data_IF_407633456266
#
_entry.id   IF_407633456266
#
_cell.length_a   1.000
_cell.length_b   1.000
_cell.length_c   1.000
_cell.angle_alpha   90.00
_cell.angle_beta   90.00
_cell.angle_gamma   90.00
#
_symmetry.space_group_name_H-M   'P 1'
#
loop_
_entity.id
_entity.type
_entity.pdbx_description
1 polymer ?
#
# COMPACT_ATOMS: atom_id res chain seq x y z
N UNK A 1 -11.26 -6.09 -0.20
CA UNK A 1 -9.91 -6.07 0.32
C UNK A 1 -8.27 -7.22 -0.14
N UNK A 2 -9.01 -8.18 0.31
CA UNK A 2 -7.72 -9.08 0.75
C UNK A 2 -7.18 -9.33 -0.55
N UNK A 3 -8.12 -9.76 -1.48
CA UNK A 3 -7.97 -10.33 -3.02
C UNK A 3 -7.20 -8.87 -3.97
N UNK A 4 -7.74 -7.63 -3.21
CA UNK A 4 -7.21 -6.14 -3.79
C UNK A 4 -5.51 -6.63 -3.79
N UNK A 5 -5.36 -6.98 -2.55
CA UNK A 5 -3.89 -6.52 -2.23
C UNK A 5 -3.00 -7.76 -2.53
N UNK A 6 -3.37 -8.85 -2.79
CA UNK A 6 -3.24 -10.45 -2.99
C UNK A 6 -2.31 -9.56 -4.56
N UNK A 7 -3.13 -9.42 -5.45
CA UNK A 7 -3.11 -8.83 -6.58
C UNK A 7 -1.99 -7.70 -6.78
N UNK A 8 -1.46 -7.04 -5.81
CA UNK A 8 -0.59 -6.21 -5.35
C UNK A 8 0.70 -7.08 -5.34
N UNK A 9 1.05 -8.08 -4.79
CA UNK A 9 1.94 -8.69 -4.47
C UNK A 9 2.95 -9.01 -5.40
N UNK A 10 2.71 -10.23 -6.45
CA UNK A 10 3.28 -9.74 -7.62
C UNK A 10 4.09 -9.02 -8.13
N UNK A 11 3.53 -7.77 -8.72
CA UNK A 11 4.02 -6.87 -9.48
C UNK A 11 4.56 -5.74 -7.98
N UNK A 12 4.30 -5.65 -7.07
CA UNK A 12 5.24 -5.07 -6.41
C UNK A 12 6.79 -5.92 -5.63
N UNK A 13 6.76 -7.74 -5.92
CA UNK A 13 7.59 -7.96 -5.86
C UNK A 13 9.00 -8.38 -6.99
N UNK A 14 8.16 -7.77 -8.27
CA UNK A 14 8.78 -7.84 -9.92
C UNK A 14 9.51 -6.08 -8.86
N UNK A 15 8.71 -4.76 -8.81
CA UNK A 15 9.16 -4.04 -8.98
C UNK A 15 10.52 -3.69 -8.04
N UNK A 16 10.54 -4.21 -6.65
CA UNK A 16 11.50 -4.39 -5.57
C UNK A 16 12.52 -5.17 -6.42
N UNK A 17 12.56 -6.32 -6.38
CA UNK A 17 13.59 -7.14 -7.42
C UNK A 17 14.49 -6.43 -8.66
N UNK A 18 13.57 -5.45 -9.40
CA UNK A 18 14.21 -4.46 -10.07
C UNK A 18 14.83 -3.27 -9.48
N UNK A 19 14.09 -2.42 -8.37
CA UNK A 19 14.96 -1.65 -8.01
C UNK A 19 16.28 -2.08 -7.22
N UNK A 20 16.06 -3.38 -6.78
CA UNK A 20 17.50 -3.85 -5.55
C UNK A 20 18.57 -4.15 -6.60
N UNK A 21 18.07 -4.79 -8.32
CA UNK A 21 19.12 -4.74 -8.91
C UNK A 21 19.89 -3.21 -9.54
N UNK A 22 18.95 -2.19 -9.76
CA UNK A 22 19.61 -1.03 -10.20
C UNK A 22 20.19 -0.25 -9.15
N UNK A 23 19.52 -0.41 -7.51
CA UNK A 23 19.97 0.46 -6.51
C UNK A 23 19.72 -0.38 -5.50
N UNK A 24 20.74 -0.84 -4.78
CA UNK A 24 20.63 -1.96 -4.27
C UNK A 24 20.48 -1.00 -2.58
N UNK A 25 21.12 0.18 -2.46
CA UNK A 25 20.62 0.84 -1.22
C UNK A 25 19.58 1.39 -0.82
N UNK A 26 18.86 1.63 -2.02
CA UNK A 26 17.07 1.78 -2.23
C UNK A 26 16.50 1.15 -1.51
N UNK A 27 16.52 -0.36 -1.98
CA UNK A 27 15.87 -1.74 -1.20
C UNK A 27 15.99 -1.68 0.13
N UNK A 28 16.53 -1.45 0.30
CA UNK A 28 17.07 -1.52 2.09
C UNK A 28 16.69 -0.05 2.88
N UNK A 29 16.35 0.99 2.23
CA UNK A 29 16.04 1.76 2.94
C UNK A 29 14.32 2.05 3.28
N UNK A 30 14.05 3.33 3.78
CA UNK A 30 12.90 3.04 4.96
C UNK A 30 11.91 4.45 3.75
N UNK A 31 11.18 3.71 3.02
CA UNK A 31 10.71 4.79 2.14
C UNK A 31 9.40 3.79 1.36
N UNK A 32 8.22 4.57 1.45
CA UNK A 32 7.12 4.30 1.56
C UNK A 32 6.41 3.96 0.11
N UNK A 33 5.18 3.66 -0.04
CA UNK A 33 4.35 3.95 -1.30
C UNK A 33 2.86 4.79 -1.26
N UNK A 34 2.84 5.70 -1.74
CA UNK A 34 1.37 6.38 -1.54
C UNK A 34 0.75 6.68 -2.75
N UNK A 35 -0.49 6.92 -3.34
CA UNK A 35 -1.38 6.77 -4.20
C UNK A 35 -1.98 8.63 -4.16
N UNK A 36 -1.37 9.55 -4.95
CA UNK A 36 -2.09 11.08 -5.05
C UNK A 36 -3.36 11.02 -5.49
N UNK A 37 -3.97 12.29 -5.51
CA UNK A 37 -5.16 12.74 -6.15
C UNK A 37 -5.24 12.14 -7.92
N UNK A 38 -4.51 12.25 -8.92
CA UNK A 38 -4.29 12.13 -9.81
C UNK A 38 -4.04 10.44 -9.99
N UNK A 39 -4.12 9.60 -9.17
CA UNK A 39 -3.66 8.62 -9.06
C UNK A 39 -2.39 7.95 -9.70
N UNK A 40 -1.33 9.34 -9.37
CA UNK A 40 0.33 8.32 -9.39
C UNK A 40 0.26 7.67 -8.40
N UNK A 41 1.47 6.70 -8.75
CA UNK A 41 2.10 6.50 -6.88
C UNK A 41 3.59 7.30 -6.75
N UNK A 42 3.24 7.66 -5.43
CA UNK A 42 4.71 8.85 -5.11
C UNK A 42 5.46 7.68 -3.92
N UNK A 43 6.64 8.28 -3.96
CA UNK A 43 7.37 7.60 -2.82
C UNK A 43 7.72 8.57 -1.83
N UNK A 44 7.61 8.05 -0.55
CA UNK A 44 7.66 8.65 0.84
C UNK A 44 8.52 8.01 1.43
N UNK A 45 8.75 9.09 2.62
CA UNK A 45 9.64 8.47 3.32
C UNK A 45 11.24 9.45 3.86
N UNK A 46 12.17 9.14 4.69
CA UNK A 46 13.08 10.15 4.57
C UNK A 46 14.32 9.80 3.17
N UNK A 47 13.89 9.80 2.19
CA UNK A 47 14.99 9.58 1.27
C UNK A 47 14.95 10.90 0.06
N UNK A 48 16.27 11.45 -0.59
CA UNK A 48 16.14 12.68 -1.29
C UNK A 48 15.59 12.56 -2.35
N UNK A 49 15.53 13.75 -2.81
CA UNK A 49 14.58 13.70 -4.55
C UNK A 49 14.84 13.28 -4.97
N UNK A 50 15.97 13.27 -5.53
CA UNK A 50 16.59 12.19 -6.35
C UNK A 50 16.29 10.68 -6.52
N UNK A 51 15.66 10.53 -5.38
CA UNK A 51 15.39 9.04 -4.88
C UNK A 51 14.19 8.90 -5.50
N UNK A 52 13.22 9.95 -4.44
CA UNK A 52 12.02 9.81 -5.04
C UNK A 52 11.55 9.92 -6.25
N UNK A 53 12.63 10.87 -6.97
CA UNK A 53 12.09 11.17 -8.26
C UNK A 53 12.27 9.50 -9.74
N UNK A 54 13.44 8.48 -9.31
CA UNK A 54 13.83 7.08 -9.35
C UNK A 54 12.51 6.39 -8.98
N UNK A 55 12.10 6.58 -8.07
CA UNK A 55 11.22 5.70 -7.00
C UNK A 55 9.76 5.91 -7.73
N UNK A 56 9.38 7.19 -8.22
CA UNK A 56 8.50 7.51 -8.23
C UNK A 56 8.06 7.33 -10.24
N UNK A 57 8.89 7.42 -11.31
CA UNK A 57 9.03 6.69 -12.08
C UNK A 57 9.21 4.83 -12.26
N UNK A 58 9.93 4.60 -11.74
CA UNK A 58 9.89 2.97 -11.54
C UNK A 58 8.22 2.29 -10.96
N UNK A 59 7.82 3.01 -9.96
CA UNK A 59 6.01 3.06 -9.49
C UNK A 59 5.38 3.34 -10.63
N UNK A 60 5.46 3.94 -10.86
CA UNK A 60 4.68 4.45 -12.39
C UNK A 60 4.66 3.76 -13.85
N UNK A 61 6.10 3.02 -14.06
CA UNK A 61 6.10 2.29 -14.69
C UNK A 61 5.34 1.12 -14.51
N UNK A 62 5.46 0.27 -13.62
CA UNK A 62 4.72 -0.51 -13.21
C UNK A 62 2.89 -0.57 -13.55
N UNK A 63 2.25 -0.61 -14.43
CA UNK A 63 1.16 -0.51 -14.60
C UNK A 63 -0.53 -1.61 -14.34
N UNK A 64 0.71 -2.22 -13.88
CA UNK A 64 -0.56 -3.31 -13.16
C UNK A 64 -0.78 -2.88 -11.68
N UNK A 65 0.69 -2.51 -10.96
CA UNK A 65 0.64 -1.97 -9.40
C UNK A 65 -0.29 -0.49 -9.96
N UNK A 66 0.04 0.31 -10.26
CA UNK A 66 -0.57 1.87 -10.63
C UNK A 66 -2.58 0.99 -10.64
N UNK A 67 -2.95 0.27 -11.64
CA UNK A 67 -3.82 0.26 -11.59
C UNK A 67 -4.66 -0.68 -10.62
N UNK A 68 -4.39 -1.27 -9.80
CA UNK A 68 -4.32 -2.56 -8.43
C UNK A 68 -4.51 -1.53 -7.22
N UNK A 69 -3.57 -0.56 -6.56
CA UNK A 69 -3.93 0.38 -6.02
C UNK A 69 -5.07 1.42 -6.10
N UNK A 70 -4.81 1.68 -7.53
CA UNK A 70 -6.36 2.50 -7.62
C UNK A 70 -7.46 2.31 -8.07
N UNK A 71 -7.52 0.45 -8.36
CA UNK A 71 -9.02 0.01 -7.61
C UNK A 71 -8.73 0.21 -6.34
N UNK A 72 -7.93 -0.32 -5.15
CA UNK A 72 -8.05 -0.27 -3.94
C UNK A 72 -8.61 0.87 -3.32
N UNK A 73 -8.23 2.05 -3.53
CA UNK A 73 -8.35 3.23 -3.36
C UNK A 73 -9.64 3.67 -3.44
N UNK A 74 -10.36 3.59 -4.76
CA UNK A 74 -11.79 3.51 -5.30
C UNK A 74 -12.74 2.38 -4.47
N UNK A 75 -12.13 1.47 -3.99
CA UNK A 75 -12.93 0.34 -2.97
C UNK A 75 -12.86 1.02 -1.62
N UNK A 76 -12.35 1.26 -1.74
CA UNK A 76 -12.16 1.86 0.10
C UNK A 76 -12.86 3.14 0.02
N UNK A 77 -12.71 4.09 -0.52
CA UNK A 77 -13.68 5.58 -0.59
C UNK A 77 -15.19 5.34 -1.11
N UNK A 78 -15.78 3.87 -1.62
CA UNK A 78 -16.69 4.10 -2.00
C UNK A 78 -17.98 3.11 -1.38
N UNK A 79 -17.32 2.04 -0.39
CA UNK A 79 -17.55 1.04 0.38
C UNK A 79 -17.30 1.38 1.87
N UNK A 80 -16.46 2.09 2.45
CA UNK A 80 -16.08 2.24 3.75
C UNK A 80 -16.95 3.43 3.75
N UNK A 81 -18.43 3.39 4.47
CA UNK A 81 -19.24 4.79 4.71
C UNK A 81 -18.88 4.60 5.80
N UNK A 82 -18.64 6.49 6.21
CA UNK A 82 -18.96 7.17 7.86
C UNK A 82 -20.00 6.50 8.30
N UNK A 83 -19.97 6.05 9.93
CA UNK A 83 -20.91 5.78 10.78
C UNK A 83 -20.69 4.07 11.29
N UNK A 84 -20.42 3.22 10.20
CA UNK A 84 -20.46 1.92 10.79
C UNK A 84 -18.93 1.36 11.60
N UNK A 85 -18.94 1.15 12.29
CA UNK A 85 -17.95 0.25 13.20
C UNK A 85 -17.08 -0.21 12.33
N UNK A 86 -15.66 0.32 12.86
CA UNK A 86 -14.33 -0.32 12.18
C UNK A 86 -13.77 1.18 11.30
N UNK A 87 -13.61 0.47 9.81
CA UNK A 87 -12.80 1.51 9.29
C UNK A 87 -13.12 2.97 8.68
N UNK A 88 -14.78 2.76 9.68
CA UNK A 88 -15.40 3.92 9.00
C UNK A 88 -16.03 4.64 10.08
N UNK A 89 -15.23 4.85 11.14
CA UNK A 89 -14.72 5.59 12.45
C UNK A 89 -14.02 6.74 11.79
N UNK A 90 -13.09 6.64 10.94
CA UNK A 90 -11.75 7.38 10.19
C UNK A 90 -12.81 8.09 9.44
N UNK A 91 -12.22 9.63 9.02
CA UNK A 91 -12.42 10.59 7.93
C UNK A 91 -11.29 10.29 6.94
N UNK A 92 -11.53 9.21 5.88
CA UNK A 92 -10.77 9.13 4.71
C UNK A 92 -11.50 9.85 3.67
N UNK A 93 -11.12 10.73 3.02
CA UNK A 93 -11.01 11.43 1.65
C UNK A 93 -10.27 11.53 0.67
N UNK A 94 -10.56 11.49 -0.92
CA UNK A 94 -9.86 11.85 -1.91
C UNK A 94 -8.38 12.82 -1.67
N UNK A 95 -8.43 13.47 -0.70
CA UNK A 95 -7.52 14.88 -0.35
C UNK A 95 -6.56 14.54 0.54
N UNK A 96 -7.12 13.56 2.27
CA UNK A 96 -5.99 12.93 2.70
C UNK A 96 -5.33 11.53 2.32
N UNK A 97 -6.10 10.51 1.43
CA UNK A 97 -5.79 9.24 1.43
C UNK A 97 -4.49 9.07 0.79
N UNK A 98 -3.26 10.05 0.57
CA UNK A 98 -2.09 9.65 0.30
C UNK A 98 -0.84 9.99 1.41
N UNK A 99 -2.29 11.04 2.74
CA UNK A 99 -1.19 10.95 4.01
C UNK A 99 -1.55 9.46 4.71
N UNK A 100 -2.28 8.81 4.54
CA UNK A 100 -2.92 7.72 5.48
C UNK A 100 -2.80 6.52 5.17
N UNK A 101 -2.74 6.42 3.92
CA UNK A 101 -1.96 4.61 3.32
C UNK A 101 -0.52 4.95 2.93
N UNK A 102 0.49 4.13 3.44
CA UNK A 102 1.26 3.71 2.74
C UNK A 102 1.18 1.73 2.27
N UNK A 103 1.51 1.89 1.06
CA UNK A 103 1.27 0.60 0.40
C UNK A 103 2.14 -0.19 0.81
N UNK A 104 3.56 0.38 0.60
CA UNK A 104 4.40 -0.57 0.94
C UNK A 104 4.42 -1.74 2.53
N UNK A 105 4.37 -0.54 3.51
CA UNK A 105 4.26 -0.68 4.84
C UNK A 105 2.91 -2.38 4.88
N UNK A 106 1.92 -1.89 3.93
CA UNK A 106 0.35 -2.56 3.84
C UNK A 106 0.83 -3.90 3.49
N UNK A 107 1.64 -4.09 2.12
CA UNK A 107 2.09 -4.76 1.53
C UNK A 107 3.25 -5.68 2.33
N UNK A 108 4.46 -5.28 2.87
CA UNK A 108 5.34 -5.86 3.30
C UNK A 108 4.42 -6.74 4.99
N UNK A 109 4.06 -6.33 5.66
CA UNK A 109 3.20 -6.41 7.25
C UNK A 109 2.18 -7.33 6.95
N UNK A 110 1.85 -7.09 5.52
CA UNK A 110 0.21 -8.12 5.48
C UNK A 110 0.78 -9.49 5.16
N UNK A 111 1.99 -10.09 4.90
CA UNK A 111 2.58 -11.23 4.18
C UNK A 111 1.94 -12.71 5.12
N UNK A 112 1.50 -13.62 4.60
CA UNK A 112 1.58 -15.13 5.47
C UNK A 112 2.94 -15.70 5.39
N UNK A 113 2.75 -16.14 6.18
CA UNK A 113 3.96 -17.15 7.11
C UNK A 113 3.23 -18.49 6.12
N UNK A 114 4.45 -19.47 6.26
CA UNK A 114 4.60 -20.66 5.94
C UNK A 114 3.02 -21.46 6.16
N UNK A 115 2.54 -21.29 7.58
CA UNK A 115 1.92 -22.05 8.35
C UNK A 115 0.16 -21.84 7.98
N UNK A 116 -0.07 -20.39 7.92
CA UNK A 116 -1.01 -19.73 6.52
C UNK A 116 -0.90 -20.06 5.22
N UNK A 117 -0.10 -20.10 5.03
CA UNK A 117 0.01 -20.68 3.64
C UNK A 117 -0.35 -21.95 3.07
N UNK A 118 0.01 -22.76 4.07
CA UNK A 118 -0.23 -24.22 4.10
C UNK A 118 -1.71 -24.47 4.29
N UNK A 119 -2.74 -23.76 5.44
CA UNK A 119 -3.59 -23.89 5.91
C UNK A 119 -4.65 -23.41 4.90
N UNK A 120 -4.50 -21.66 4.33
CA UNK A 120 -5.45 -21.41 3.58
C UNK A 120 -4.69 -20.95 2.01
N UNK A 121 -3.92 -21.12 1.71
CA UNK A 121 -3.00 -20.93 0.21
C UNK A 121 -3.43 -19.20 -0.22
N UNK A 122 -3.41 -18.47 0.89
CA UNK A 122 -3.34 -17.31 0.03
C UNK A 122 -1.88 -16.44 0.66
N UNK A 123 -1.22 -15.87 -0.20
CA UNK A 123 -0.38 -15.13 -0.25
C UNK A 123 -0.07 -14.12 0.83
N UNK A 124 -1.40 -13.18 0.87
CA UNK A 124 -1.77 -12.09 1.80
C UNK A 124 -2.49 -13.05 3.41
N UNK A 125 -2.02 -12.58 4.53
CA UNK A 125 -2.99 -12.82 5.74
C UNK A 125 -3.45 -11.49 6.19
N UNK A 126 -5.45 -12.18 5.77
CA UNK A 126 -6.35 -11.26 6.11
C UNK A 126 -6.55 -10.69 7.53
N UNK A 127 -6.23 -11.01 8.33
CA UNK A 127 -5.70 -10.93 9.51
C UNK A 127 -4.84 -9.67 9.66
N UNK A 128 -3.42 -10.21 9.24
CA UNK A 128 -2.43 -8.93 9.52
C UNK A 128 -2.73 -7.74 8.68
N UNK A 129 -3.16 -8.13 7.62
CA UNK A 129 -3.52 -6.67 6.35
C UNK A 129 -4.99 -5.88 7.47
N UNK A 130 -6.02 -6.35 7.71
CA UNK A 130 -6.74 -6.10 9.04
C UNK A 130 -6.21 -5.17 9.52
N UNK A 131 -5.27 -5.45 10.19
CA UNK A 131 -4.67 -4.95 11.62
C UNK A 131 -3.85 -3.53 11.25
N UNK A 132 -3.09 -4.09 10.21
CA UNK A 132 -2.02 -3.00 9.31
C UNK A 132 -2.99 -2.07 9.04
N UNK A 133 -4.23 -1.79 8.57
CA UNK A 133 -5.23 -1.28 7.55
C UNK A 133 -5.69 0.02 8.72
N UNK A 134 -6.03 -0.64 10.11
CA UNK A 134 -6.44 0.14 11.33
C UNK A 134 -5.56 0.72 12.23
N UNK A 135 -4.12 0.02 11.79
CA UNK A 135 -2.98 0.68 12.64
C UNK A 135 -2.74 2.17 11.85
N UNK A 136 -2.65 1.92 10.13
CA UNK A 136 -2.75 3.11 9.63
C UNK A 136 -3.85 4.07 9.71
N UNK A 137 -5.00 3.85 9.60
CA UNK A 137 -5.97 4.63 9.90
C UNK A 137 -6.03 5.44 11.72
N UNK A 138 -5.44 4.75 12.25
CA UNK A 138 -5.54 5.21 14.02
C UNK A 138 -4.83 6.06 14.19
N UNK A 139 -3.36 6.02 13.09
CA UNK A 139 -1.90 6.26 13.06
C UNK A 139 -2.30 7.78 12.06
N UNK A 140 -2.95 8.31 11.09
CA UNK A 140 -2.68 8.87 10.23
C UNK A 140 -4.03 9.90 9.62
N UNK A 141 -5.51 8.84 10.11
CA UNK A 141 -6.83 9.44 9.40
C UNK A 141 -7.00 10.78 10.84
N UNK A 142 -8.01 11.70 10.86
CA UNK A 142 -9.02 12.20 11.75
C UNK A 142 -10.15 10.81 12.18
N UNK A 143 -10.18 10.62 13.49
CA UNK A 143 -11.36 10.29 13.53
C UNK A 143 -12.49 10.94 13.39
N UNK A 144 -13.80 10.55 13.32
CA UNK A 144 -15.18 11.29 13.47
C UNK A 144 -15.87 11.65 15.03
#
# INVERSE_FOLDING_TARGET
>A
MPKAVEKMLSPYDSLLSDINRQNPSLANKNWGIAINQSGALEATGTITDFEKEFLGEKLNDSEELVSTITDFKSNFLKYIVPENRGYGSYDVTVDNFSGVFDFREMLESSRSNDDFKKTWEYETNWLKLNDNILSQLKRNAPSY
#
